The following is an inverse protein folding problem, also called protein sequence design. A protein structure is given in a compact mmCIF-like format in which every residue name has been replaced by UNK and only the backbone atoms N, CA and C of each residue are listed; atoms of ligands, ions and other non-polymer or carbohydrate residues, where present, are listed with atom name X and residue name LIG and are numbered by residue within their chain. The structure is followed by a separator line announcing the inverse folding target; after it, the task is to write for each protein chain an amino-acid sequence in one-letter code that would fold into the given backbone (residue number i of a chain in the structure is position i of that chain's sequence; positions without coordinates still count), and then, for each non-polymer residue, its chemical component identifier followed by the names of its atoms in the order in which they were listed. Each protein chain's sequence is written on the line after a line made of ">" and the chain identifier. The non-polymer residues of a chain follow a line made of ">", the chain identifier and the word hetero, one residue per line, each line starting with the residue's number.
data_IF_461119636325
#
_entry.id   IF_461119636325
#
_cell.length_a   1.000
_cell.length_b   1.000
_cell.length_c   1.000
_cell.angle_alpha   90.00
_cell.angle_beta   90.00
_cell.angle_gamma   90.00
#
_symmetry.space_group_name_H-M   'P 1'
#
loop_
_entity.id
_entity.type
_entity.pdbx_description
1 polymer ?
#
# COMPACT_ATOMS: atom_id res chain seq x y z
N UNK A 1 5.83 -39.13 32.09
CA UNK A 1 5.79 -40.64 31.68
C UNK A 1 5.02 -41.56 31.44
N UNK A 2 3.72 -41.33 32.61
CA UNK A 2 2.73 -41.74 32.55
C UNK A 2 1.39 -41.57 30.95
N UNK A 3 1.48 -40.10 30.92
CA UNK A 3 1.06 -39.84 29.53
C UNK A 3 1.37 -40.20 27.85
N UNK A 4 2.74 -40.15 27.87
CA UNK A 4 2.98 -41.18 26.70
C UNK A 4 2.65 -42.41 26.79
N UNK A 5 2.34 -43.29 27.65
CA UNK A 5 2.33 -44.88 27.91
C UNK A 5 0.55 -44.68 27.49
N UNK A 6 -0.49 -43.79 28.35
CA UNK A 6 -1.80 -43.97 27.78
C UNK A 6 -1.87 -44.17 26.59
N UNK A 7 -1.15 -42.84 26.22
CA UNK A 7 -1.24 -42.35 24.53
C UNK A 7 -1.07 -43.57 23.66
N UNK A 8 -0.19 -43.89 24.13
CA UNK A 8 0.63 -45.37 23.31
C UNK A 8 -0.63 -46.54 23.14
N UNK A 9 -1.20 -46.50 24.49
CA UNK A 9 -2.29 -47.88 24.52
C UNK A 9 -3.37 -47.08 24.15
N UNK A 10 -3.91 -46.05 23.84
CA UNK A 10 -4.35 -46.42 23.68
C UNK A 10 -4.57 -45.68 21.59
N UNK A 11 -3.52 -45.46 21.35
CA UNK A 11 -3.29 -45.85 19.64
C UNK A 11 -2.96 -47.08 19.44
N UNK A 12 -2.48 -47.89 20.20
CA UNK A 12 -2.51 -49.44 20.23
C UNK A 12 -4.21 -49.31 20.42
N UNK A 13 -4.80 -49.40 20.80
CA UNK A 13 -6.32 -49.50 21.34
C UNK A 13 -7.12 -48.63 20.13
N UNK A 14 -7.17 -47.97 19.29
CA UNK A 14 -7.97 -47.94 18.00
C UNK A 14 -7.78 -48.89 17.11
N UNK A 15 -9.05 -49.00 16.73
CA UNK A 15 -9.24 -49.89 15.51
C UNK A 15 -8.54 -49.17 14.27
N UNK A 16 -8.40 -50.50 13.31
CA UNK A 16 -7.72 -49.89 11.97
C UNK A 16 -8.72 -48.91 11.44
N UNK A 17 -10.11 -48.79 11.66
CA UNK A 17 -10.58 -48.05 10.82
C UNK A 17 -10.86 -46.63 11.62
N UNK A 18 -10.15 -46.66 12.86
CA UNK A 18 -10.01 -45.21 13.47
C UNK A 18 -8.55 -44.66 13.17
N UNK A 19 -7.45 -45.19 12.91
CA UNK A 19 -6.11 -44.77 12.29
C UNK A 19 -6.43 -44.39 10.68
N UNK A 20 -7.41 -44.92 10.04
CA UNK A 20 -7.61 -44.98 9.23
C UNK A 20 -8.57 -43.54 8.94
N UNK A 21 -9.76 -43.08 9.95
CA UNK A 21 -10.38 -42.01 9.97
C UNK A 21 -9.66 -40.67 10.20
N UNK A 22 -8.57 -41.02 11.14
CA UNK A 22 -7.28 -40.12 11.52
C UNK A 22 -6.77 -39.60 10.49
N UNK A 23 -6.36 -40.55 9.70
CA UNK A 23 -5.18 -40.16 8.51
C UNK A 23 -5.83 -39.24 7.18
N UNK A 24 -7.39 -40.14 7.14
CA UNK A 24 -8.41 -39.25 5.82
C UNK A 24 -8.93 -38.09 6.57
N UNK A 25 -8.74 -37.53 7.87
CA UNK A 25 -9.05 -36.29 8.10
C UNK A 25 -8.04 -35.39 8.08
N UNK A 26 -6.87 -36.01 8.64
CA UNK A 26 -5.19 -35.11 8.14
C UNK A 26 -4.92 -34.81 6.55
N UNK A 27 -5.00 -35.93 6.08
CA UNK A 27 -5.50 -35.71 4.18
C UNK A 27 -6.33 -34.66 3.47
N UNK A 28 -7.92 -34.63 4.27
CA UNK A 28 -8.37 -33.76 4.18
C UNK A 28 -8.55 -32.50 4.28
N UNK A 29 -7.78 -32.26 5.44
CA UNK A 29 -7.30 -30.81 6.13
C UNK A 29 -6.80 -30.40 4.96
N UNK A 30 -5.33 -31.15 5.02
CA UNK A 30 -4.30 -30.71 4.08
C UNK A 30 -4.62 -30.19 3.26
N UNK A 31 -5.64 -31.06 2.15
CA UNK A 31 -5.89 -30.51 1.03
C UNK A 31 -6.68 -29.11 1.20
N UNK A 32 -7.84 -28.91 2.00
CA UNK A 32 -8.55 -27.80 2.39
C UNK A 32 -7.46 -26.59 2.60
N UNK A 33 -6.25 -26.58 3.29
CA UNK A 33 -5.30 -25.58 3.46
C UNK A 33 -4.67 -25.33 1.80
N UNK A 34 -4.19 -26.72 1.26
CA UNK A 34 -4.18 -26.07 -0.30
C UNK A 34 -4.56 -25.45 -0.77
N UNK A 35 -6.01 -26.13 -1.21
CA UNK A 35 -7.17 -25.01 -1.71
C UNK A 35 -7.07 -23.65 -1.26
N UNK A 36 -7.23 -23.48 -0.46
CA UNK A 36 -6.98 -22.30 0.30
C UNK A 36 -5.93 -21.40 -0.25
N UNK A 37 -5.04 -21.85 0.03
CA UNK A 37 -3.71 -21.66 -0.33
C UNK A 37 -3.42 -20.60 -1.75
N UNK A 38 -3.56 -22.14 -2.53
CA UNK A 38 -3.99 -21.93 -4.24
C UNK A 38 -5.21 -20.60 -4.55
N UNK A 39 -6.33 -20.64 -3.74
CA UNK A 39 -7.29 -19.64 -4.08
C UNK A 39 -6.55 -18.35 -4.05
N UNK A 40 -6.28 -18.18 -2.73
CA UNK A 40 -5.70 -16.87 -2.13
C UNK A 40 -4.52 -16.65 -2.70
N UNK A 41 -3.44 -17.36 -3.70
CA UNK A 41 -2.59 -17.01 -4.81
C UNK A 41 -2.80 -16.86 -5.54
N UNK A 42 -4.19 -17.06 -6.54
CA UNK A 42 -4.54 -16.73 -7.67
C UNK A 42 -5.36 -15.07 -7.29
N UNK A 43 -6.19 -14.91 -6.42
CA UNK A 43 -6.54 -13.74 -5.98
C UNK A 43 -5.69 -12.81 -5.90
N UNK A 44 -4.53 -13.35 -5.06
CA UNK A 44 -3.39 -12.10 -4.98
C UNK A 44 -3.04 -11.59 -6.30
N UNK A 45 -2.49 -12.41 -7.43
CA UNK A 45 -2.16 -12.49 -9.01
C UNK A 45 -3.06 -11.43 -9.73
N UNK A 46 -4.67 -11.57 -9.47
CA UNK A 46 -5.52 -11.01 -10.31
C UNK A 46 -5.39 -9.55 -9.52
N UNK A 47 -5.26 -9.26 -8.36
CA UNK A 47 -5.01 -7.77 -7.26
C UNK A 47 -3.93 -6.91 -8.17
N UNK A 48 -2.92 -7.80 -8.15
CA UNK A 48 -1.60 -7.20 -9.02
C UNK A 48 -1.72 -6.68 -10.19
N UNK A 49 -2.65 -7.69 -11.28
CA UNK A 49 -3.03 -7.53 -12.82
C UNK A 49 -3.79 -6.14 -12.99
N UNK A 50 -5.04 -6.21 -11.55
CA UNK A 50 -5.76 -4.80 -11.44
C UNK A 50 -5.39 -3.44 -11.15
N UNK A 51 -3.66 -3.75 -10.27
CA UNK A 51 -3.26 -2.49 -9.88
C UNK A 51 -1.76 -2.37 -10.88
N UNK A 52 -2.14 -3.11 -11.54
CA UNK A 52 -0.81 -2.43 -13.14
C UNK A 52 -1.27 -1.91 -13.70
N UNK A 53 -3.15 -2.64 -14.19
CA UNK A 53 -4.52 -2.17 -15.01
C UNK A 53 -4.67 -0.56 -14.69
N UNK A 54 -4.30 -0.08 -13.44
CA UNK A 54 -4.75 1.25 -12.87
C UNK A 54 -3.46 2.27 -12.67
N UNK A 55 -2.07 1.58 -13.50
CA UNK A 55 -1.02 2.54 -13.60
C UNK A 55 -0.17 2.59 -12.63
N UNK A 56 -0.34 1.47 -11.25
CA UNK A 56 -0.21 1.56 -9.97
C UNK A 56 0.87 0.16 -10.08
N UNK A 57 2.12 0.17 -10.46
CA UNK A 57 3.51 -0.61 -11.04
C UNK A 57 4.30 -0.66 -10.05
N UNK A 58 5.09 -2.07 -9.07
CA UNK A 58 5.75 -2.10 -8.70
C UNK A 58 4.93 -2.37 -6.81
N UNK A 59 4.10 -2.64 -6.41
CA UNK A 59 3.68 -2.66 -5.56
C UNK A 59 4.05 -3.67 -4.56
N UNK A 60 4.35 -3.41 -3.38
CA UNK A 60 4.96 -4.71 -2.33
C UNK A 60 3.83 -5.70 -1.88
N UNK A 61 4.27 -7.05 -2.01
CA UNK A 61 3.78 -7.96 -1.72
C UNK A 61 2.67 -8.15 -0.25
N UNK A 62 3.16 -7.10 0.27
CA UNK A 62 2.52 -6.58 1.96
C UNK A 62 1.27 -5.85 1.40
N UNK A 63 1.25 -4.68 0.80
CA UNK A 63 0.62 -3.89 0.39
C UNK A 63 -1.02 -5.09 -0.53
N UNK A 64 -0.74 -6.08 -1.50
CA UNK A 64 -1.60 -6.83 -2.00
C UNK A 64 -2.15 -7.71 -1.17
N UNK A 65 -0.97 -8.21 -0.17
CA UNK A 65 -1.78 -9.22 1.24
C UNK A 65 -2.82 -8.63 1.55
N UNK A 66 -2.81 -6.97 2.22
CA UNK A 66 -3.86 -6.31 2.47
C UNK A 66 -4.98 -6.39 1.89
N UNK A 67 -4.94 -5.95 0.71
CA UNK A 67 -6.07 -5.60 -0.52
C UNK A 67 -6.91 -6.88 -0.72
N UNK A 68 -6.03 -8.18 -0.73
CA UNK A 68 -6.73 -9.70 -0.93
C UNK A 68 -7.41 -10.17 0.13
N UNK A 69 -9.24 -10.44 0.14
CA UNK A 69 -9.94 -11.41 1.11
C UNK A 69 -10.15 -12.40 0.11
N UNK A 70 -10.77 -13.31 0.76
CA UNK A 70 -11.45 -14.69 0.73
C UNK A 70 -12.89 -14.62 -0.20
N UNK A 71 -13.04 -13.26 -0.51
CA UNK A 71 -14.12 -12.79 -1.06
C UNK A 71 -13.57 -11.72 -2.58
N UNK A 72 -14.01 -12.59 -3.78
CA UNK A 72 -13.53 -11.87 -5.07
C UNK A 72 -13.86 -10.33 -5.12
N UNK A 73 -15.34 -10.14 -5.19
CA UNK A 73 -16.10 -8.80 -5.17
C UNK A 73 -15.27 -8.25 -3.91
N UNK A 74 -15.15 -7.87 -2.88
CA UNK A 74 -14.59 -7.68 -1.83
C UNK A 74 -13.05 -7.09 -1.97
N UNK A 75 -12.60 -8.04 -3.13
CA UNK A 75 -10.75 -7.77 -3.28
C UNK A 75 -11.04 -6.61 -4.52
N UNK A 76 -11.63 -6.69 -5.46
CA UNK A 76 -11.77 -5.71 -6.14
C UNK A 76 -12.30 -4.66 -5.73
N UNK A 77 -13.22 -4.14 -4.88
CA UNK A 77 -13.75 -3.59 -4.12
C UNK A 77 -12.57 -2.45 -3.27
N UNK A 78 -11.95 -3.21 -2.68
CA UNK A 78 -10.52 -3.28 -2.01
C UNK A 78 -9.57 -2.55 -2.63
N UNK A 79 -9.42 -3.15 -4.24
CA UNK A 79 -8.40 -2.18 -5.18
C UNK A 79 -8.79 -1.15 -5.63
N UNK A 80 -10.04 -0.79 -5.99
CA UNK A 80 -11.00 0.19 -6.78
C UNK A 80 -10.86 1.18 -5.76
N UNK A 81 -11.18 1.15 -4.77
CA UNK A 81 -11.63 1.81 -3.54
C UNK A 81 -9.75 2.55 -2.63
N UNK A 82 -8.56 1.66 -2.75
CA UNK A 82 -7.16 1.92 -2.30
C UNK A 82 -6.61 2.81 -3.83
N UNK A 83 -7.14 2.74 -4.78
CA UNK A 83 -6.63 3.12 -6.14
C UNK A 83 -6.85 4.74 -6.46
N UNK A 84 -8.56 4.46 -5.74
CA UNK A 84 -8.91 5.85 -5.94
C UNK A 84 -8.11 6.90 -4.93
N UNK A 85 -7.86 6.18 -3.76
CA UNK A 85 -7.88 7.47 -2.45
C UNK A 85 -6.04 7.66 -2.81
N UNK A 86 -5.18 6.65 -3.94
CA UNK A 86 -3.69 6.78 -3.49
C UNK A 86 -3.73 8.12 -4.77
N UNK A 87 -4.46 7.72 -5.84
CA UNK A 87 -4.54 8.93 -6.86
C UNK A 87 -4.93 10.34 -6.32
N UNK A 88 -6.03 10.31 -5.75
CA UNK A 88 -6.22 11.58 -4.89
C UNK A 88 -5.14 12.13 -4.07
N UNK A 89 -4.59 12.07 -3.37
CA UNK A 89 -3.69 11.91 -2.76
C UNK A 89 -2.45 12.16 -3.39
N UNK A 90 -1.63 11.77 -3.95
CA UNK A 90 -0.63 11.64 -5.25
C UNK A 90 -0.85 13.33 -5.60
N UNK A 91 -2.22 13.40 -6.31
CA UNK A 91 -2.56 14.51 -6.99
C UNK A 91 -2.44 15.87 -6.37
N UNK A 92 -3.00 15.53 -5.08
CA UNK A 92 -3.21 16.80 -3.91
C UNK A 92 -1.64 17.25 -3.37
N UNK A 93 -0.85 16.10 -3.32
CA UNK A 93 0.66 16.38 -3.45
C UNK A 93 1.81 17.03 -4.54
N UNK A 94 1.49 16.70 -5.27
CA UNK A 94 1.89 17.25 -6.72
C UNK A 94 1.03 18.77 -6.89
N UNK A 95 0.03 18.70 -6.44
CA UNK A 95 -0.56 20.13 -6.70
C UNK A 95 0.00 20.99 -5.47
N UNK A 96 0.63 20.65 -4.42
CA UNK A 96 1.29 21.26 -2.87
C UNK A 96 2.65 21.54 -3.91
N UNK A 97 3.21 20.57 -4.13
CA UNK A 97 5.16 20.75 -4.56
C UNK A 97 5.30 22.01 -6.00
N UNK A 98 4.25 22.15 -6.80
CA UNK A 98 3.81 22.79 -8.15
C UNK A 98 3.79 24.19 -7.58
N UNK A 99 2.86 24.33 -6.46
CA UNK A 99 2.70 25.56 -5.77
C UNK A 99 4.18 26.21 -5.04
N UNK A 100 4.93 25.78 -5.18
CA UNK A 100 6.48 26.30 -4.70
C UNK A 100 6.29 27.67 -4.59
N UNK A 101 6.77 28.26 -3.37
CA UNK A 101 6.33 29.94 -2.90
C UNK A 101 6.83 30.50 -4.86
N UNK A 102 6.09 31.21 -4.83
CA UNK A 102 6.09 32.58 -6.14
C UNK A 102 7.83 32.87 -5.64
N UNK A 103 8.70 32.84 -6.09
CA UNK A 103 9.90 33.70 -5.06
C UNK A 103 9.42 35.18 -4.84
N UNK A 104 9.69 35.02 -3.61
CA UNK A 104 9.52 36.48 -2.81
C UNK A 104 10.28 37.72 -3.60
N UNK A 105 9.49 38.13 -4.62
CA UNK A 105 10.36 39.30 -5.02
C UNK A 105 10.95 40.36 -3.78
N UNK A 106 12.02 40.00 -3.23
CA UNK A 106 12.68 41.06 -2.93
C UNK A 106 13.35 42.08 -3.37
N UNK A 107 12.14 42.87 -3.38
CA UNK A 107 12.48 44.41 -4.24
C UNK A 107 13.03 44.40 -3.03
N UNK A 108 14.69 44.50 -3.40
CA UNK A 108 15.71 45.37 -3.15
C UNK A 108 15.30 46.86 -3.81
N UNK A 109 15.31 47.88 -2.86
CA UNK A 109 15.10 49.07 -3.27
C UNK A 109 14.76 49.95 -4.66
N UNK A 110 13.40 49.60 -4.77
CA UNK A 110 12.85 50.53 -6.50
C UNK A 110 12.86 51.58 -5.45
N UNK A 111 13.66 52.54 -5.67
CA UNK A 111 13.91 54.25 -5.57
C UNK A 111 12.68 54.81 -6.53
N UNK A 112 11.62 55.38 -5.52
CA UNK A 112 10.28 55.90 -6.46
C UNK A 112 11.39 56.95 -7.27
N UNK A 113 10.20 57.07 -8.68
CA UNK A 113 11.15 58.16 -9.66
C UNK A 113 11.34 59.62 -9.46
N UNK A 114 10.51 59.95 -8.17
CA UNK A 114 10.73 61.28 -7.00
C UNK A 114 12.11 61.08 -6.55
N UNK A 115 12.55 60.51 -6.04
CA UNK A 115 13.88 60.29 -5.72
C UNK A 115 14.96 60.79 -6.67
N UNK A 116 15.09 60.35 -7.62
CA UNK A 116 15.67 60.48 -8.94
C UNK A 116 15.62 62.18 -9.48
N UNK A 117 14.31 62.47 -9.07
CA UNK A 117 14.62 63.73 -9.69
C UNK A 117 14.73 64.91 -8.58
N UNK A 118 15.23 64.64 -7.40
CA UNK A 118 15.71 65.17 -6.27
C UNK A 118 17.02 65.16 -6.48
N UNK A 119 17.70 64.20 -6.46
CA UNK A 119 19.47 64.04 -6.61
C UNK A 119 19.62 65.11 -8.04
N UNK A 120 18.99 65.30 -9.27
CA UNK A 120 19.70 65.94 -10.48
C UNK A 120 19.01 67.13 -10.07
N UNK A 121 17.89 67.55 -9.11
CA UNK A 121 17.79 69.56 -9.12
C UNK A 121 18.88 69.60 -7.91
N UNK A 122 19.49 68.62 -6.86
CA UNK A 122 20.38 68.88 -5.94
C UNK A 122 21.75 69.80 -6.20
N UNK A 123 22.10 69.15 -7.46
CA UNK A 123 23.64 69.77 -8.12
C UNK A 123 24.23 70.31 -7.80
N UNK A 124 25.19 69.06 -6.38
CA UNK A 124 26.29 69.31 -5.84
C UNK A 124 27.38 69.29 -6.91
N UNK A 125 27.41 70.36 -7.62
CA UNK A 125 28.53 71.09 -8.31
C UNK A 125 29.15 71.74 -7.61
N UNK A 126 30.14 71.76 -6.26
CA UNK A 126 30.88 72.42 -5.84
C UNK A 126 32.30 71.31 -5.38
N UNK A 127 33.93 72.04 -6.24
CA UNK A 127 34.82 71.41 -5.56
C UNK A 127 35.20 71.37 -4.40
#
# INVERSE_FOLDING_TARGET
>A
MKDAIQEAEKLAKMNKDQKNQYELEKLLKENEELKAEKALSQMKNETRSMLNESGLENFDDQIVNILVNTDAEKTRKNVESFTNILNQMVKSNVEKALRQDSPVSTQSNKMTKDEESDYLVSGRKCL
#
